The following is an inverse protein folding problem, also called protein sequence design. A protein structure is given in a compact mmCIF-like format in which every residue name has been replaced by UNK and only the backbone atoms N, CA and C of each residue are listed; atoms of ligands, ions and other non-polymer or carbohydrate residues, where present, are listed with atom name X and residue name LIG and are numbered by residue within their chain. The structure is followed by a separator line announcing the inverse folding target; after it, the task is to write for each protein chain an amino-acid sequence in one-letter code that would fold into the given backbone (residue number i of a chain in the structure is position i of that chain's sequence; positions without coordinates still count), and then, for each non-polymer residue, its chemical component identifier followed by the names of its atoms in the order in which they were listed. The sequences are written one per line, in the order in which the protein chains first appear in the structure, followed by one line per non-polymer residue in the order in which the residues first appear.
data_IF_195254553704
#
_entry.id   IF_195254553704
#
_cell.length_a   1.000
_cell.length_b   1.000
_cell.length_c   1.000
_cell.angle_alpha   90.00
_cell.angle_beta   90.00
_cell.angle_gamma   90.00
#
_symmetry.space_group_name_H-M   'P 1'
#
loop_
_entity.id
_entity.type
_entity.pdbx_description
1 polymer ?
#
# COMPACT_ATOMS: atom_id res chain seq x y z
N UNK A 1 61.55 -30.13 -13.71
CA UNK A 1 60.47 -29.73 -13.02
C UNK A 1 60.21 -28.28 -13.37
N UNK A 2 59.33 -27.86 -14.40
CA UNK A 2 59.31 -26.58 -14.84
C UNK A 2 57.28 -26.68 -15.64
N UNK A 3 56.58 -27.72 -15.08
CA UNK A 3 55.61 -27.70 -15.48
C UNK A 3 53.93 -27.59 -14.52
N UNK A 4 54.90 -28.14 -13.57
CA UNK A 4 53.59 -27.52 -12.82
C UNK A 4 53.14 -26.12 -12.12
N UNK A 5 54.22 -25.01 -11.92
CA UNK A 5 53.85 -23.56 -11.88
C UNK A 5 52.70 -23.29 -12.97
N UNK A 6 52.63 -23.14 -14.17
CA UNK A 6 51.79 -22.43 -14.78
C UNK A 6 50.03 -22.95 -14.93
N UNK A 7 50.02 -24.10 -14.16
CA UNK A 7 48.15 -24.89 -13.83
C UNK A 7 48.06 -24.12 -12.95
N UNK A 8 48.50 -23.86 -12.08
CA UNK A 8 48.28 -23.42 -10.57
C UNK A 8 47.70 -21.76 -10.40
N UNK A 9 48.71 -21.14 -11.43
CA UNK A 9 48.21 -19.37 -11.58
C UNK A 9 47.07 -19.54 -12.42
N UNK A 10 46.55 -20.42 -13.48
CA UNK A 10 45.33 -20.84 -14.03
C UNK A 10 44.54 -20.64 -13.22
N UNK A 11 44.47 -21.66 -12.50
CA UNK A 11 43.05 -21.77 -11.61
C UNK A 11 42.62 -21.12 -10.57
N UNK A 12 43.78 -20.51 -9.85
CA UNK A 12 43.91 -19.26 -9.11
C UNK A 12 43.46 -17.67 -9.54
N UNK A 13 43.18 -17.29 -10.79
CA UNK A 13 42.78 -16.59 -11.70
C UNK A 13 41.49 -16.39 -12.16
N UNK A 14 40.91 -17.84 -12.30
CA UNK A 14 39.58 -18.25 -12.72
C UNK A 14 38.83 -18.44 -11.64
N UNK A 15 39.15 -18.61 -10.20
CA UNK A 15 38.22 -18.81 -9.18
C UNK A 15 38.05 -17.42 -8.72
N UNK A 16 39.11 -16.22 -8.56
CA UNK A 16 38.97 -14.82 -8.27
C UNK A 16 37.84 -13.94 -9.15
N UNK A 17 37.82 -14.04 -10.55
CA UNK A 17 36.90 -13.87 -11.48
C UNK A 17 35.72 -14.46 -11.40
N UNK A 18 35.07 -15.81 -11.11
CA UNK A 18 33.81 -15.94 -10.80
C UNK A 18 33.55 -15.45 -9.42
N UNK A 19 34.38 -15.39 -8.83
CA UNK A 19 33.88 -14.65 -6.91
C UNK A 19 33.59 -13.07 -7.24
N UNK A 20 34.48 -12.23 -8.28
CA UNK A 20 34.09 -10.81 -8.25
C UNK A 20 32.87 -10.62 -9.36
N UNK A 21 32.28 -11.95 -10.12
CA UNK A 21 31.47 -11.27 -10.86
C UNK A 21 29.89 -11.97 -10.07
N UNK A 22 30.05 -12.92 -9.09
CA UNK A 22 29.07 -13.10 -8.20
C UNK A 22 28.65 -11.95 -7.23
N UNK A 23 29.54 -11.78 -6.52
CA UNK A 23 29.78 -9.90 -6.23
C UNK A 23 28.94 -9.22 -6.44
N UNK A 24 29.32 -9.03 -7.71
CA UNK A 24 28.44 -8.09 -8.33
C UNK A 24 27.13 -8.12 -9.22
N UNK A 25 27.15 -9.28 -9.79
CA UNK A 25 25.80 -9.88 -9.51
C UNK A 25 24.19 -9.50 -8.11
N UNK A 26 25.04 -9.80 -7.24
CA UNK A 26 24.49 -9.73 -5.53
C UNK A 26 24.36 -8.25 -5.17
N UNK A 27 25.05 -6.88 -5.62
CA UNK A 27 24.81 -5.51 -5.15
C UNK A 27 24.02 -5.31 -6.81
N UNK A 28 23.31 -6.05 -7.35
CA UNK A 28 22.81 -4.96 -8.31
C UNK A 28 21.36 -5.01 -8.57
N UNK A 29 20.83 -5.69 -6.97
CA UNK A 29 19.37 -5.95 -6.57
C UNK A 29 19.01 -5.37 -5.64
N UNK A 30 19.81 -4.40 -4.72
CA UNK A 30 19.45 -4.00 -3.18
C UNK A 30 18.74 -2.82 -3.50
N UNK A 31 17.89 -1.86 -2.83
CA UNK A 31 17.60 -0.76 -2.30
C UNK A 31 17.34 -0.57 -1.37
N UNK A 32 18.17 0.32 -0.20
CA UNK A 32 18.08 0.67 0.36
C UNK A 32 18.90 -0.08 1.92
N UNK A 33 19.48 -1.39 0.91
CA UNK A 33 20.16 -2.52 1.90
C UNK A 33 19.33 -3.67 2.02
N UNK A 34 17.77 -3.87 1.13
CA UNK A 34 16.98 -4.62 1.27
C UNK A 34 17.39 -5.33 0.03
N UNK A 35 17.78 -6.62 0.36
CA UNK A 35 17.57 -7.68 -1.27
C UNK A 35 16.68 -7.87 -1.85
N UNK A 36 15.88 -7.13 -2.78
CA UNK A 36 15.15 -7.13 -3.87
C UNK A 36 14.59 -8.71 -4.11
N UNK A 37 16.02 -9.01 -4.70
CA UNK A 37 15.35 -11.03 -5.01
C UNK A 37 15.11 -11.63 -4.11
N UNK A 38 15.37 -11.59 -2.73
CA UNK A 38 14.65 -12.12 -1.79
C UNK A 38 13.19 -12.55 -1.36
N UNK A 39 12.80 -13.31 -1.32
CA UNK A 39 11.72 -13.35 -1.13
C UNK A 39 11.18 -12.30 0.01
N UNK A 40 9.76 -12.30 -0.24
CA UNK A 40 9.36 -10.60 0.89
C UNK A 40 9.70 -11.31 2.60
N UNK A 41 10.04 -10.90 3.47
CA UNK A 41 10.15 -11.28 4.77
C UNK A 41 8.81 -11.28 5.32
N UNK A 42 8.04 -12.35 6.32
CA UNK A 42 7.45 -12.67 7.28
C UNK A 42 5.90 -12.19 5.91
N UNK A 43 6.35 -13.09 4.82
CA UNK A 43 5.10 -12.86 4.19
C UNK A 43 3.96 -13.82 4.76
N UNK A 44 2.79 -13.93 4.63
CA UNK A 44 1.67 -14.80 4.92
C UNK A 44 1.89 -15.92 4.32
N UNK A 45 1.86 -17.01 4.59
CA UNK A 45 1.46 -18.02 3.68
C UNK A 45 0.67 -18.60 3.08
N UNK A 46 -0.88 -18.02 4.34
CA UNK A 46 -2.09 -18.65 3.98
C UNK A 46 -2.94 -17.97 4.47
N UNK A 47 -4.39 -18.01 4.78
CA UNK A 47 -5.07 -17.24 5.41
C UNK A 47 -4.96 -17.57 6.77
N UNK A 48 -4.11 -18.47 7.26
CA UNK A 48 -4.04 -18.57 9.06
C UNK A 48 -3.18 -17.62 9.63
N UNK A 49 -2.37 -17.12 8.64
CA UNK A 49 -1.46 -15.75 9.28
C UNK A 49 -1.54 -14.76 10.51
N UNK A 50 -1.12 -15.29 11.57
CA UNK A 50 -1.55 -14.51 12.51
C UNK A 50 -0.44 -14.80 13.85
N UNK A 51 -1.02 -13.65 14.39
CA UNK A 51 0.35 -14.08 15.91
C UNK A 51 1.88 -13.31 15.60
N UNK A 52 3.14 -13.79 16.12
CA UNK A 52 4.14 -13.02 15.84
C UNK A 52 4.69 -13.04 14.28
N UNK A 53 4.39 -13.41 13.37
CA UNK A 53 4.51 -13.18 11.77
C UNK A 53 3.75 -11.74 11.82
N UNK A 54 1.98 -11.53 11.99
CA UNK A 54 2.10 -10.25 11.69
C UNK A 54 2.40 -8.66 12.48
N UNK A 55 3.07 -9.13 13.78
CA UNK A 55 3.36 -8.18 14.59
C UNK A 55 5.10 -8.03 14.06
N UNK A 56 5.53 -8.72 13.28
CA UNK A 56 7.11 -8.27 12.50
C UNK A 56 7.11 -6.76 12.73
N UNK A 57 7.77 -6.31 13.22
CA UNK A 57 8.82 -4.94 12.98
C UNK A 57 9.35 -4.49 11.38
N UNK A 58 9.21 -3.39 10.84
CA UNK A 58 9.77 -3.30 8.94
C UNK A 58 11.05 -3.87 9.33
N UNK A 59 11.97 -3.92 8.15
CA UNK A 59 13.17 -4.27 7.74
C UNK A 59 14.35 -3.08 7.41
N UNK A 60 13.12 -1.83 7.31
CA UNK A 60 13.70 -1.13 6.71
C UNK A 60 13.91 -0.05 7.95
N UNK A 61 14.51 0.93 7.86
CA UNK A 61 14.61 2.03 9.26
C UNK A 61 15.02 3.40 8.95
N UNK A 62 13.87 4.31 9.28
CA UNK A 62 13.82 5.88 8.78
C UNK A 62 14.88 6.10 9.85
N UNK A 63 15.77 6.85 9.36
CA UNK A 63 17.33 7.20 10.13
C UNK A 63 16.47 8.23 11.46
N UNK A 64 15.80 9.16 10.85
CA UNK A 64 15.49 10.51 11.93
C UNK A 64 14.81 10.42 12.88
N UNK A 65 13.23 9.44 13.03
CA UNK A 65 13.07 8.90 14.03
C UNK A 65 13.01 7.56 14.73
N UNK A 66 14.09 7.42 13.81
CA UNK A 66 14.52 5.44 13.96
C UNK A 66 13.30 4.22 13.75
N UNK A 67 12.12 4.71 13.68
CA UNK A 67 11.27 3.78 13.20
C UNK A 67 11.27 3.23 11.57
N UNK A 68 10.53 2.26 11.91
CA UNK A 68 11.28 0.97 11.03
C UNK A 68 9.69 0.77 9.96
N UNK A 69 9.70 0.44 9.03
CA UNK A 69 8.97 -0.04 7.70
C UNK A 69 9.48 -1.19 7.04
N UNK A 70 8.01 -1.52 6.34
CA UNK A 70 9.14 -2.63 5.74
C UNK A 70 8.99 -1.96 3.99
N UNK A 71 10.31 -2.40 3.36
CA UNK A 71 10.64 -1.96 1.56
C UNK A 71 10.61 -3.15 0.63
N UNK A 72 9.44 -3.65 -0.04
CA UNK A 72 9.51 -4.47 -1.10
C UNK A 72 9.59 -4.16 -2.04
N UNK A 73 11.04 -4.61 -3.28
CA UNK A 73 11.17 -3.98 -4.48
C UNK A 73 11.37 -5.06 -5.84
N UNK A 74 11.12 -4.73 -6.87
CA UNK A 74 11.19 -5.76 -7.71
C UNK A 74 12.39 -6.61 -7.53
N UNK A 75 12.09 -8.02 -7.73
CA UNK A 75 13.31 -8.64 -7.89
C UNK A 75 14.48 -8.81 -8.39
N UNK A 76 14.08 -8.00 -10.09
CA UNK A 76 15.71 -7.49 -10.90
C UNK A 76 15.44 -5.85 -10.83
N UNK A 77 15.33 -5.38 -9.86
CA UNK A 77 15.51 -3.90 -9.94
C UNK A 77 16.73 -3.54 -10.00
N UNK A 78 16.80 -2.44 -10.84
CA UNK A 78 18.11 -1.77 -10.93
C UNK A 78 17.74 -0.33 -10.52
N UNK A 79 19.17 0.30 -10.18
CA UNK A 79 18.85 1.59 -10.19
C UNK A 79 18.90 2.85 -11.33
N UNK A 80 18.03 3.35 -11.67
CA UNK A 80 17.41 3.92 -12.67
C UNK A 80 16.56 3.35 -13.60
N UNK A 81 15.65 1.88 -12.76
CA UNK A 81 14.67 1.24 -13.44
C UNK A 81 13.29 1.76 -13.01
N UNK A 82 12.85 2.63 -14.05
CA UNK A 82 11.31 3.16 -13.88
C UNK A 82 10.43 2.21 -13.25
N UNK A 83 10.16 2.96 -12.24
CA UNK A 83 9.00 2.02 -10.86
C UNK A 83 8.09 3.09 -10.69
N UNK A 84 7.17 2.29 -9.84
CA UNK A 84 5.77 2.44 -9.37
C UNK A 84 5.98 2.75 -7.68
N UNK A 85 5.62 3.53 -6.85
CA UNK A 85 5.51 3.72 -5.95
C UNK A 85 4.26 3.56 -4.97
N UNK A 86 4.11 2.56 -4.15
CA UNK A 86 2.80 2.30 -2.96
C UNK A 86 3.33 2.50 -1.88
N UNK A 87 2.96 3.48 -1.23
CA UNK A 87 3.09 3.65 0.32
C UNK A 87 1.33 3.46 1.17
N UNK A 88 1.46 2.28 1.82
CA UNK A 88 0.38 1.40 2.31
C UNK A 88 0.07 1.92 3.73
N UNK A 89 -0.80 2.36 4.41
CA UNK A 89 -1.09 2.80 5.79
C UNK A 89 -2.06 1.89 6.62
N UNK A 90 -1.34 1.31 7.62
CA UNK A 90 -2.41 0.21 8.51
C UNK A 90 -3.55 0.77 8.87
N UNK A 91 -4.62 0.06 9.00
CA UNK A 91 -5.69 0.45 10.34
C UNK A 91 -5.25 0.60 11.82
N UNK A 92 -6.30 1.04 12.24
CA UNK A 92 -6.84 1.53 13.97
C UNK A 92 -6.18 0.02 14.51
N UNK A 93 -5.37 0.26 15.61
CA UNK A 93 -4.98 -1.10 16.10
C UNK A 93 -4.37 -2.19 15.93
N UNK A 94 -3.94 -1.89 14.10
CA UNK A 94 -3.22 -2.55 13.28
C UNK A 94 -1.47 -2.80 13.09
N UNK A 95 -0.49 -3.72 12.63
CA UNK A 95 0.72 -3.49 12.29
C UNK A 95 0.97 -3.58 10.83
N UNK A 96 2.50 -2.96 10.58
CA UNK A 96 2.67 -2.74 9.10
C UNK A 96 2.83 -4.31 8.74
N UNK A 97 3.36 -4.89 9.04
CA UNK A 97 3.24 -6.67 8.54
C UNK A 97 1.76 -7.11 8.41
N UNK A 98 0.77 -6.96 9.35
CA UNK A 98 -0.54 -6.85 8.76
C UNK A 98 -1.39 -6.73 7.82
N UNK A 99 -0.50 -4.85 7.86
CA UNK A 99 -1.77 -4.31 6.36
C UNK A 99 -0.76 -4.55 5.33
N UNK A 100 0.35 -4.99 4.99
CA UNK A 100 1.55 -5.31 4.42
C UNK A 100 0.74 -6.80 3.55
N UNK A 101 0.49 -7.77 4.46
CA UNK A 101 -0.57 -8.97 3.92
C UNK A 101 -2.07 -8.98 4.07
N UNK A 102 -2.56 -8.00 4.59
CA UNK A 102 -3.93 -7.28 3.89
C UNK A 102 -4.00 -6.89 2.75
N UNK A 103 -3.30 -5.83 1.88
CA UNK A 103 -3.49 -5.74 0.70
C UNK A 103 -1.96 -6.06 0.35
N UNK A 104 -2.03 -6.83 -0.09
CA UNK A 104 -0.58 -7.82 -0.51
C UNK A 104 0.43 -7.33 -2.35
N UNK A 105 0.38 -5.93 -2.54
CA UNK A 105 0.85 -5.17 -3.60
C UNK A 105 2.17 -6.04 -3.56
N UNK A 106 3.00 -5.98 -2.77
CA UNK A 106 4.68 -7.35 -2.46
C UNK A 106 3.83 -8.53 -3.40
N UNK A 107 3.17 -9.46 -3.45
CA UNK A 107 3.06 -10.08 -4.51
C UNK A 107 2.81 -9.76 -6.19
N UNK A 108 2.70 -8.58 -6.60
CA UNK A 108 2.38 -8.19 -7.95
C UNK A 108 3.65 -7.00 -7.96
N UNK A 109 4.57 -7.09 -7.06
CA UNK A 109 5.73 -5.81 -7.32
C UNK A 109 6.61 -6.32 -8.46
N UNK A 110 6.76 -7.46 -9.03
CA UNK A 110 7.54 -8.03 -9.94
C UNK A 110 6.83 -7.69 -11.20
N UNK A 111 5.50 -7.84 -11.57
CA UNK A 111 4.85 -7.70 -13.05
C UNK A 111 4.61 -6.48 -12.95
N UNK A 112 4.37 -5.20 -12.06
CA UNK A 112 4.22 -3.89 -12.14
C UNK A 112 5.60 -2.61 -11.65
N UNK A 113 6.43 -3.58 -11.72
CA UNK A 113 7.82 -2.78 -11.06
C UNK A 113 7.44 -1.68 -9.70
N UNK A 114 6.86 -2.58 -8.31
CA UNK A 114 6.18 -1.41 -7.63
C UNK A 114 7.25 -1.62 -6.44
N UNK A 115 7.79 -0.55 -5.99
CA UNK A 115 7.87 -0.37 -4.56
C UNK A 115 7.49 -0.10 -3.94
N UNK A 116 7.08 -1.13 -2.80
CA UNK A 116 6.12 -1.06 -1.51
C UNK A 116 6.73 -1.16 -0.69
N UNK A 117 6.01 0.47 0.17
CA UNK A 117 6.56 0.88 1.19
C UNK A 117 5.22 0.66 2.42
N UNK A 118 5.32 -0.12 3.64
CA UNK A 118 4.55 -0.40 4.39
C UNK A 118 5.00 0.44 5.94
N UNK A 119 4.76 1.53 6.30
CA UNK A 119 5.46 1.74 7.58
C UNK A 119 4.39 1.14 8.97
N UNK A 120 4.77 1.47 10.00
CA UNK A 120 4.15 1.16 10.62
C UNK A 120 4.08 2.36 12.13
N UNK A 121 3.31 2.79 12.92
CA UNK A 121 2.69 3.43 13.60
C UNK A 121 2.82 2.88 15.23
N UNK A 122 4.07 3.18 16.04
CA UNK A 122 4.54 2.33 17.39
C UNK A 122 3.25 2.61 18.19
N UNK A 123 1.94 3.04 18.51
CA UNK A 123 0.95 3.52 18.93
C UNK A 123 -0.02 2.50 18.23
N UNK A 124 0.08 2.43 16.76
CA UNK A 124 -1.06 1.37 16.13
C UNK A 124 -2.25 2.62 15.89
N UNK A 125 -1.69 3.64 15.45
CA UNK A 125 -2.56 4.30 15.31
C UNK A 125 -2.22 5.23 14.44
N UNK A 126 -2.90 6.46 13.56
CA UNK A 126 -2.25 7.13 12.64
C UNK A 126 -2.71 8.63 12.98
N UNK A 127 -1.35 9.85 13.42
CA UNK A 127 -1.79 11.52 13.91
C UNK A 127 -0.96 12.24 13.45
N UNK A 128 -1.12 13.38 13.47
CA UNK A 128 -0.39 14.29 12.82
C UNK A 128 1.17 14.01 13.07
N UNK A 129 1.65 13.67 14.23
CA UNK A 129 2.91 13.33 14.97
C UNK A 129 3.30 12.39 13.84
N UNK A 130 2.69 11.57 12.96
CA UNK A 130 3.36 11.16 12.29
C UNK A 130 4.05 11.26 10.83
N UNK A 131 3.36 12.07 10.47
CA UNK A 131 3.87 13.10 9.06
C UNK A 131 4.89 13.16 9.43
N UNK A 132 5.86 13.93 10.06
CA UNK A 132 7.24 13.84 9.46
C UNK A 132 7.63 12.52 9.27
N UNK A 133 7.93 11.57 9.85
CA UNK A 133 7.98 10.51 9.51
C UNK A 133 7.75 9.84 8.29
N UNK A 134 6.57 10.10 7.93
CA UNK A 134 5.66 9.34 6.64
C UNK A 134 6.74 10.36 5.25
N UNK A 135 7.03 11.47 5.89
CA UNK A 135 7.55 12.63 4.46
C UNK A 135 8.75 11.93 4.24
N UNK A 136 9.38 11.95 5.77
CA UNK A 136 11.30 11.13 5.20
C UNK A 136 10.97 9.65 4.76
N UNK A 137 10.48 8.86 5.07
CA UNK A 137 9.92 7.45 3.75
C UNK A 137 10.18 7.96 2.74
N UNK A 138 9.47 8.88 2.38
CA UNK A 138 9.07 9.06 0.90
C UNK A 138 9.99 10.01 0.34
N UNK A 139 10.82 10.69 1.25
CA UNK A 139 12.13 11.24 0.52
C UNK A 139 13.14 10.63 0.59
N UNK A 140 13.56 9.52 1.54
CA UNK A 140 14.31 8.71 1.46
C UNK A 140 14.02 7.51 0.48
N UNK A 141 13.23 7.28 -0.04
CA UNK A 141 12.97 6.06 -0.98
C UNK A 141 12.55 6.98 -2.40
N UNK A 142 12.64 7.95 -2.67
CA UNK A 142 12.73 8.35 -4.06
C UNK A 142 13.92 9.25 -3.96
N UNK A 143 14.75 9.44 -3.08
CA UNK A 143 16.13 10.01 -2.85
C UNK A 143 17.01 8.48 -4.06
N UNK A 144 16.81 7.46 -3.28
CA UNK A 144 17.22 6.28 -3.19
C UNK A 144 17.09 5.72 -5.04
N UNK A 145 15.76 6.06 -5.50
CA UNK A 145 15.87 5.74 -7.27
C UNK A 145 15.76 6.45 -8.00
N UNK A 146 15.78 8.08 -8.02
CA UNK A 146 15.74 9.07 -8.10
C UNK A 146 14.16 9.60 -8.93
N UNK A 147 14.32 10.99 -8.56
CA UNK A 147 12.54 11.21 -8.60
C UNK A 147 12.10 10.94 -10.20
N UNK A 148 12.52 11.35 -11.54
CA UNK A 148 12.28 10.92 -12.71
C UNK A 148 12.28 9.31 -12.87
N UNK A 149 12.58 8.07 -11.87
CA UNK A 149 12.34 6.77 -12.13
C UNK A 149 11.04 6.59 -11.80
N UNK A 150 10.19 7.73 -10.81
CA UNK A 150 8.76 7.59 -10.40
C UNK A 150 8.20 7.51 -11.46
N UNK A 151 7.23 6.68 -11.78
CA UNK A 151 6.40 6.43 -12.72
C UNK A 151 4.81 6.72 -12.03
N UNK A 152 4.49 6.14 -11.33
CA UNK A 152 3.73 6.63 -10.44
C UNK A 152 3.69 6.58 -8.52
N UNK A 153 3.03 7.01 -7.70
CA UNK A 153 2.94 7.27 -6.55
C UNK A 153 1.71 7.21 -5.85
N UNK A 154 1.43 6.20 -5.23
CA UNK A 154 0.49 5.61 -4.97
C UNK A 154 -0.33 5.70 -3.45
N UNK A 155 -0.76 6.09 -3.15
CA UNK A 155 -1.24 6.43 -1.55
C UNK A 155 -2.69 5.62 -0.78
N UNK A 156 -2.11 4.80 -0.14
CA UNK A 156 -3.23 3.03 -0.24
C UNK A 156 -3.01 3.38 1.69
N UNK A 157 -4.20 2.99 2.08
CA UNK A 157 -4.57 2.55 3.82
C UNK A 157 -6.07 2.00 3.41
N UNK A 158 -5.67 0.92 4.74
CA UNK A 158 -6.63 0.41 5.40
C UNK A 158 -7.45 1.25 6.66
N UNK A 159 -8.87 1.17 6.57
CA UNK A 159 -9.89 1.93 7.49
C UNK A 159 -8.94 3.19 8.20
N UNK A 160 -8.24 3.07 9.49
CA UNK A 160 -7.79 4.32 10.09
C UNK A 160 -6.78 5.15 8.67
N UNK A 161 -5.92 4.01 8.12
CA UNK A 161 -5.16 4.66 7.35
C UNK A 161 -5.52 4.87 6.18
N UNK A 162 -6.70 4.29 5.61
CA UNK A 162 -7.38 5.18 4.98
C UNK A 162 -8.25 6.84 4.76
N UNK A 163 -8.59 6.36 6.24
CA UNK A 163 -8.86 8.11 6.65
C UNK A 163 -7.91 9.03 6.71
N UNK A 164 -6.38 8.54 7.04
CA UNK A 164 -5.13 9.13 7.16
C UNK A 164 -4.68 9.64 5.30
N UNK A 165 -5.10 9.16 4.32
CA UNK A 165 -4.80 9.02 3.08
C UNK A 165 -5.42 10.23 2.84
N UNK A 166 -6.47 10.37 3.13
CA UNK A 166 -7.64 11.63 2.98
C UNK A 166 -6.94 12.66 3.28
N UNK A 167 -6.48 12.75 4.55
CA UNK A 167 -6.16 13.82 5.29
C UNK A 167 -5.10 14.47 4.98
N UNK A 168 -3.75 13.56 4.28
CA UNK A 168 -2.75 13.61 3.61
C UNK A 168 -2.80 13.99 2.03
N UNK A 169 -3.11 13.47 1.45
CA UNK A 169 -3.45 13.62 -0.41
C UNK A 169 -3.22 14.95 -0.69
N UNK A 170 -4.27 16.03 0.50
CA UNK A 170 -4.18 17.36 -0.20
C UNK A 170 -2.78 18.26 0.75
N UNK A 171 -2.67 17.55 1.79
CA UNK A 171 -1.23 18.71 2.06
C UNK A 171 -0.43 18.99 1.36
N UNK A 172 0.28 20.16 2.24
CA UNK A 172 1.55 20.47 0.90
C UNK A 172 2.60 19.38 0.61
N UNK A 173 2.74 18.82 1.10
CA UNK A 173 4.20 17.88 1.03
C UNK A 173 3.35 17.12 -0.17
N UNK A 174 2.14 16.37 0.08
CA UNK A 174 1.66 15.54 -0.70
C UNK A 174 1.02 15.70 -2.21
N UNK A 175 0.33 16.67 -1.92
CA UNK A 175 -0.44 17.35 -3.53
C UNK A 175 -0.37 16.98 -4.62
N UNK A 176 1.34 17.64 -4.68
CA UNK A 176 1.86 17.76 -6.31
C UNK A 176 3.13 16.41 -6.33
N UNK A 177 2.64 15.03 -5.44
CA UNK A 177 2.92 14.05 -5.09
C UNK A 177 2.34 12.71 -5.80
N UNK A 178 1.51 12.64 -4.68
CA UNK A 178 0.22 11.58 -5.46
C UNK A 178 -0.63 11.74 -6.43
N UNK A 179 -0.54 10.57 -7.25
CA UNK A 179 -0.84 10.24 -8.71
C UNK A 179 -2.67 9.74 -8.52
N UNK A 180 -2.27 8.57 -7.47
CA UNK A 180 -3.70 8.12 -7.24
C UNK A 180 -3.60 7.91 -5.70
N UNK A 181 -4.93 7.61 -5.16
CA UNK A 181 -5.26 7.99 -3.90
C UNK A 181 -6.19 6.25 -3.87
N UNK A 182 -5.60 5.18 -3.15
CA UNK A 182 -6.80 3.93 -2.79
C UNK A 182 -6.89 4.24 -1.32
N UNK A 183 -7.93 3.97 -0.87
CA UNK A 183 -9.25 3.69 0.45
C UNK A 183 -9.69 2.38 0.53
N UNK A 184 -9.25 1.78 1.24
CA UNK A 184 -9.57 -0.10 1.53
C UNK A 184 -10.06 0.16 2.81
N UNK A 185 -11.26 0.53 2.21
CA UNK A 185 -12.36 0.81 3.84
C UNK A 185 -12.46 1.82 4.51
N UNK A 186 -11.84 2.61 3.78
CA UNK A 186 -11.47 3.82 4.71
C UNK A 186 -12.22 4.98 4.57
N UNK A 187 -13.34 5.02 3.96
CA UNK A 187 -14.28 5.74 3.76
C UNK A 187 -14.25 6.42 2.18
N UNK A 188 -15.41 6.63 1.70
CA UNK A 188 -15.16 7.00 0.60
C UNK A 188 -15.17 8.64 0.17
N UNK A 189 -14.68 9.30 -0.98
CA UNK A 189 -14.51 11.12 -1.05
C UNK A 189 -15.93 11.01 -1.23
N UNK A 190 -16.50 12.37 -0.05
CA UNK A 190 -17.66 12.85 0.18
C UNK A 190 -17.86 14.22 0.78
N UNK A 191 -18.61 14.70 0.38
CA UNK A 191 -18.91 15.95 1.95
C UNK A 191 -19.65 15.37 3.09
N UNK A 192 -18.79 15.20 4.08
CA UNK A 192 -18.93 14.49 5.50
C UNK A 192 -20.42 15.14 5.59
N UNK A 193 -21.50 14.41 5.28
CA UNK A 193 -22.56 14.85 6.25
C UNK A 193 -23.03 14.85 7.18
N UNK A 194 -23.97 15.00 7.91
CA UNK A 194 -24.07 14.45 9.25
C UNK A 194 -24.70 12.83 9.37
N UNK A 195 -25.16 12.44 8.19
CA UNK A 195 -25.84 11.43 8.19
C UNK A 195 -24.26 10.14 7.62
N UNK A 196 -23.13 10.53 6.93
CA UNK A 196 -22.27 9.21 6.41
C UNK A 196 -21.22 10.05 8.12
N UNK A 197 -21.17 10.40 8.86
CA UNK A 197 -20.38 11.14 10.32
C UNK A 197 -20.63 8.89 10.83
N UNK A 198 -21.63 8.33 10.75
CA UNK A 198 -20.93 6.98 10.40
C UNK A 198 -19.78 6.18 10.17
N UNK A 199 -19.04 5.26 10.98
CA UNK A 199 -17.35 4.98 11.35
C UNK A 199 -17.03 4.77 9.93
N UNK A 200 -17.92 4.65 8.51
CA UNK A 200 -17.39 4.71 7.04
C UNK A 200 -17.76 5.40 5.84
N UNK A 201 -18.79 6.23 6.31
CA UNK A 201 -19.18 6.92 4.81
C UNK A 201 -20.62 6.37 4.33
N UNK A 202 -20.79 4.92 4.96
CA UNK A 202 -21.62 4.39 4.49
C UNK A 202 -22.94 4.17 5.59
N UNK A 203 -24.02 3.75 5.03
CA UNK A 203 -24.97 3.28 6.47
C UNK A 203 -24.99 2.13 6.43
N UNK A 204 -24.33 1.79 7.88
CA UNK A 204 -23.88 0.75 8.11
C UNK A 204 -25.17 -0.42 8.13
N UNK A 205 -25.01 -1.20 6.97
CA UNK A 205 -25.90 -2.49 7.13
C UNK A 205 -25.82 -3.64 8.22
N UNK A 206 -25.75 -3.01 9.28
CA UNK A 206 -25.82 -4.02 10.53
C UNK A 206 -27.22 -4.26 10.73
N UNK A 207 -27.39 -5.08 9.95
CA UNK A 207 -28.57 -6.20 10.94
C UNK A 207 -28.18 -6.57 12.05
N UNK A 208 -28.71 -6.09 13.05
CA UNK A 208 -29.14 -6.32 14.71
C UNK A 208 -29.47 -6.98 14.32
N UNK A 209 -28.70 -8.16 15.14
CA UNK A 209 -30.00 -9.23 15.55
C UNK A 209 -30.58 -9.01 17.31
N UNK A 210 -31.66 -8.62 17.51
CA UNK A 210 -32.13 -8.40 18.46
C UNK A 210 -31.36 -9.09 19.83
N UNK A 211 -30.23 -7.74 20.30
CA UNK A 211 -30.26 -8.21 22.11
C UNK A 211 -28.60 -7.94 21.97
N UNK A 212 -28.10 -7.71 21.28
CA UNK A 212 -26.68 -6.87 21.88
C UNK A 212 -26.45 -5.07 22.04
N UNK A 213 -26.23 -4.81 22.94
CA UNK A 213 -26.22 -3.73 23.50
C UNK A 213 -24.97 -3.19 22.47
N UNK A 214 -24.72 -2.38 21.53
CA UNK A 214 -23.58 -1.78 20.80
C UNK A 214 -22.59 -1.57 22.02
N UNK A 215 -21.09 -1.81 21.55
CA UNK A 215 -20.06 -1.14 22.67
C UNK A 215 -20.09 -0.40 22.15
N UNK A 216 -19.64 0.65 23.31
CA UNK A 216 -19.85 2.27 23.49
C UNK A 216 -19.06 3.00 22.37
N UNK A 217 -19.26 3.51 21.37
CA UNK A 217 -18.47 4.30 20.19
C UNK A 217 -17.21 4.60 20.66
N UNK A 218 -16.09 4.00 20.02
CA UNK A 218 -14.76 4.71 20.12
C UNK A 218 -14.49 5.88 19.51
N UNK A 219 -14.44 7.15 20.92
CA UNK A 219 -14.49 8.57 20.63
C UNK A 219 -12.98 8.40 20.02
N UNK A 220 -12.86 7.92 18.65
CA UNK A 220 -12.09 8.17 18.36
C UNK A 220 -11.31 10.14 18.09
N UNK A 221 -10.80 10.77 17.88
CA UNK A 221 -10.50 12.09 17.61
C UNK A 221 -10.82 12.40 16.67
N UNK A 222 -11.85 13.71 16.68
CA UNK A 222 -12.48 13.74 15.42
C UNK A 222 -11.57 13.96 14.25
N UNK A 223 -11.53 13.47 12.77
CA UNK A 223 -10.43 13.93 12.09
C UNK A 223 -10.10 15.04 12.06
N UNK A 224 -8.70 15.70 12.15
CA UNK A 224 -8.40 17.38 12.16
C UNK A 224 -9.49 17.51 10.31
N UNK A 225 -10.06 18.47 10.31
CA UNK A 225 -10.78 19.40 9.48
C UNK A 225 -9.94 19.65 8.55
N UNK A 226 -8.99 18.48 7.77
CA UNK A 226 -8.83 18.31 6.41
C UNK A 226 -9.37 18.83 5.54
N UNK A 227 -9.11 19.58 4.57
CA UNK A 227 -10.07 20.08 3.82
C UNK A 227 -10.51 19.32 2.73
N UNK A 228 -11.68 19.31 2.56
CA UNK A 228 -13.19 18.15 2.00
C UNK A 228 -12.49 18.18 0.82
N UNK A 229 -11.98 16.88 0.46
CA UNK A 229 -11.85 16.32 -0.92
C UNK A 229 -11.42 17.22 -2.22
N UNK A 230 -11.45 18.61 -2.26
CA UNK A 230 -11.27 19.41 -3.72
C UNK A 230 -9.93 20.51 -3.50
N UNK A 231 -8.85 20.62 -2.87
CA UNK A 231 -8.03 21.59 -3.33
C UNK A 231 -6.71 21.19 -3.87
N UNK A 232 -7.03 19.72 -4.34
CA UNK A 232 -6.04 18.80 -5.11
C UNK A 232 -6.69 17.83 -6.09
N UNK A 233 -5.66 17.20 -7.26
CA UNK A 233 -5.90 16.22 -7.92
C UNK A 233 -5.30 15.22 -7.90
N UNK A 234 -6.47 14.15 -8.02
CA UNK A 234 -5.60 12.33 -7.96
C UNK A 234 -6.83 11.53 -8.33
N UNK A 235 -5.97 10.78 -8.91
CA UNK A 235 -7.01 9.32 -9.43
C UNK A 235 -7.96 8.72 -7.92
N UNK A 236 -9.14 8.02 -7.98
CA UNK A 236 -9.10 7.33 -6.86
C UNK A 236 -10.25 5.95 -7.05
N UNK A 237 -9.25 5.43 -6.17
CA UNK A 237 -9.93 4.06 -5.99
C UNK A 237 -10.66 3.62 -4.56
N UNK A 238 -11.82 3.24 -4.25
CA UNK A 238 -12.24 3.15 -3.70
C UNK A 238 -12.95 1.63 -3.38
N UNK A 239 -12.31 1.11 -2.35
CA UNK A 239 -12.38 -0.80 -2.07
C UNK A 239 -13.03 -1.19 -0.60
N UNK A 240 -13.94 -2.02 -0.60
CA UNK A 240 -14.52 -2.50 0.59
C UNK A 240 -14.98 -3.55 0.53
N UNK A 241 -15.48 -4.43 1.52
CA UNK A 241 -16.19 -5.70 1.72
C UNK A 241 -17.52 -5.56 1.88
N UNK A 242 -18.56 -6.32 0.57
CA UNK A 242 -19.87 -6.19 0.37
C UNK A 242 -20.56 -5.46 1.98
N UNK A 243 -20.15 -6.70 2.83
CA UNK A 243 -20.97 -6.20 4.65
C UNK A 243 -20.90 -4.94 5.07
N UNK A 244 -19.37 -4.47 4.68
CA UNK A 244 -19.41 -2.84 4.81
C UNK A 244 -20.28 -1.82 4.48
N UNK A 245 -20.63 -1.67 3.27
CA UNK A 245 -21.02 -1.41 2.49
C UNK A 245 -21.38 -1.51 1.13
N UNK A 246 -22.33 -0.77 0.16
CA UNK A 246 -22.60 -0.81 -0.96
C UNK A 246 -22.16 0.57 -1.76
N UNK A 247 -21.42 1.01 -2.14
CA UNK A 247 -20.50 1.94 -2.93
C UNK A 247 -22.24 2.64 -3.73
N UNK A 248 -21.71 3.91 -3.63
CA UNK A 248 -22.79 4.87 -4.51
C UNK A 248 -22.70 4.93 -5.84
N UNK A 249 -23.84 4.93 -6.70
CA UNK A 249 -23.78 5.11 -8.21
C UNK A 249 -23.24 6.40 -8.73
N UNK A 250 -22.76 7.44 -8.08
CA UNK A 250 -21.90 8.31 -8.16
C UNK A 250 -20.68 8.48 -7.22
N UNK A 251 -20.28 9.39 -8.01
CA UNK A 251 -18.90 10.40 -6.93
C UNK A 251 -18.43 11.47 -7.15
N UNK A 252 -18.29 12.14 -6.36
CA UNK A 252 -18.09 13.58 -6.20
C UNK A 252 -16.59 13.81 -6.62
N UNK A 253 -15.51 13.40 -6.95
CA UNK A 253 -14.73 12.91 -7.78
C UNK A 253 -14.78 12.67 -9.48
N UNK A 254 -15.75 11.84 -9.51
CA UNK A 254 -16.47 11.72 -10.91
C UNK A 254 -16.74 12.95 -11.56
N UNK A 255 -17.90 13.60 -10.08
CA UNK A 255 -18.40 14.75 -11.08
C UNK A 255 -17.39 15.89 -11.35
N UNK A 256 -16.28 16.20 -10.20
CA UNK A 256 -15.42 17.00 -10.24
C UNK A 256 -14.15 16.74 -12.32
N UNK A 257 -13.96 15.48 -12.04
CA UNK A 257 -12.94 15.25 -13.30
C UNK A 257 -14.06 14.67 -14.61
N UNK A 258 -15.51 15.17 -14.28
CA UNK A 258 -16.32 14.91 -15.70
C UNK A 258 -16.44 13.72 -16.02
N UNK A 259 -16.18 12.68 -15.26
CA UNK A 259 -16.20 11.28 -16.13
C UNK A 259 -18.04 10.74 -16.40
N UNK A 260 -17.86 9.75 -17.10
CA UNK A 260 -18.52 8.99 -18.02
C UNK A 260 -19.45 8.64 -16.62
N UNK A 261 -20.69 7.86 -16.81
CA UNK A 261 -21.61 7.33 -15.84
C UNK A 261 -21.49 6.04 -15.53
N UNK A 262 -21.32 5.64 -14.07
CA UNK A 262 -20.63 4.08 -13.60
C UNK A 262 -20.94 3.15 -14.57
N UNK A 263 -20.05 2.62 -15.00
CA UNK A 263 -19.82 1.20 -15.72
C UNK A 263 -19.74 0.38 -14.79
N UNK A 264 -19.73 -1.36 -15.05
CA UNK A 264 -19.61 -2.54 -14.05
C UNK A 264 -18.86 -3.02 -15.23
N UNK A 265 -17.58 -3.38 -15.02
CA UNK A 265 -16.47 -4.19 -15.59
C UNK A 265 -16.49 -5.83 -15.19
N UNK A 266 -15.67 -6.77 -15.75
CA UNK A 266 -16.31 -8.09 -15.61
C UNK A 266 -15.53 -8.18 -14.25
N UNK A 267 -16.21 -9.09 -13.48
CA UNK A 267 -16.08 -9.34 -12.42
C UNK A 267 -14.62 -10.20 -11.92
N UNK A 268 -13.80 -10.15 -11.18
CA UNK A 268 -12.85 -10.73 -10.91
C UNK A 268 -13.02 -11.47 -9.89
N UNK A 269 -12.70 -13.36 -10.28
CA UNK A 269 -12.81 -14.35 -9.17
C UNK A 269 -10.96 -14.57 -8.86
N UNK A 270 -11.67 -14.62 -7.60
CA UNK A 270 -10.20 -15.30 -6.79
C UNK A 270 -9.95 -16.47 -6.08
N UNK A 271 -9.55 -17.87 -6.71
CA UNK A 271 -9.63 -19.36 -5.83
C UNK A 271 -9.40 -19.11 -4.22
N UNK A 272 -8.24 -18.19 -4.48
CA UNK A 272 -7.42 -18.24 -3.28
C UNK A 272 -8.00 -17.20 -2.02
N UNK A 273 -7.91 -17.64 -0.66
CA UNK A 273 -8.20 -16.41 0.51
C UNK A 273 -7.17 -15.04 0.39
N UNK A 274 -7.52 -14.39 1.24
CA UNK A 274 -6.92 -13.12 1.38
C UNK A 274 -5.60 -13.82 2.90
N UNK A 275 -4.47 -13.14 2.71
CA UNK A 275 -3.50 -13.98 3.77
C UNK A 275 -4.19 -13.31 5.27
N UNK A 276 -4.85 -12.24 5.90
CA UNK A 276 -5.08 -12.20 7.45
C UNK A 276 -6.51 -12.20 7.07
N UNK A 277 -6.51 -11.75 8.54
CA UNK A 277 -7.95 -11.40 9.37
C UNK A 277 -8.12 -11.27 10.51
N UNK A 278 -9.13 -10.54 11.04
CA UNK A 278 -9.42 -10.48 12.64
C UNK A 278 -10.10 -11.39 13.32
N UNK A 279 -9.68 -12.50 14.06
CA UNK A 279 -10.36 -13.78 14.33
C UNK A 279 -10.79 -13.18 15.54
N UNK A 280 -10.90 -12.02 16.50
CA UNK A 280 -11.59 -11.27 17.82
C UNK A 280 -12.87 -11.01 17.99
N UNK A 281 -13.15 -10.67 16.53
CA UNK A 281 -14.55 -10.45 16.26
C UNK A 281 -15.39 -11.19 15.37
N UNK A 282 -16.01 -12.29 15.92
CA UNK A 282 -16.70 -13.11 15.46
C UNK A 282 -17.81 -13.39 16.22
N UNK A 283 -18.24 -12.65 17.05
CA UNK A 283 -19.42 -12.70 17.34
C UNK A 283 -21.44 -12.75 16.85
N UNK A 284 -21.95 -13.03 16.44
CA UNK A 284 -23.25 -12.83 15.50
C UNK A 284 -23.54 -11.57 15.60
N UNK A 285 -23.83 -11.18 14.36
CA UNK A 285 -23.64 -9.55 13.88
C UNK A 285 -22.56 -8.86 13.71
N UNK A 286 -21.57 -9.86 13.35
CA UNK A 286 -19.86 -9.32 13.09
C UNK A 286 -20.06 -9.17 11.74
N UNK A 287 -20.87 -9.90 10.85
CA UNK A 287 -19.93 -9.62 9.36
C UNK A 287 -19.60 -8.68 8.97
N UNK A 288 -19.99 -7.77 9.41
CA UNK A 288 -18.92 -6.30 8.44
C UNK A 288 -17.76 -5.83 8.96
N UNK A 289 -17.34 -6.94 9.86
CA UNK A 289 -16.00 -6.95 10.06
C UNK A 289 -15.12 -8.00 9.54
N UNK A 290 -16.00 -9.10 8.93
CA UNK A 290 -15.22 -10.00 8.03
C UNK A 290 -15.24 -11.51 8.93
N UNK A 291 -15.16 -12.52 8.43
CA UNK A 291 -14.99 -13.66 8.73
C UNK A 291 -13.65 -14.63 8.54
N UNK A 292 -13.67 -15.79 8.92
CA UNK A 292 -12.35 -16.23 8.26
C UNK A 292 -12.32 -16.22 6.76
N UNK A 293 -11.16 -16.23 6.13
CA UNK A 293 -10.37 -15.78 4.59
C UNK A 293 -11.10 -16.96 4.15
N UNK A 294 -11.78 -16.86 2.48
CA UNK A 294 -12.15 -18.25 1.43
C UNK A 294 -12.03 -17.57 0.41
N UNK A 295 -11.96 -18.36 -0.42
CA UNK A 295 -11.94 -17.80 -1.86
C UNK A 295 -13.34 -16.67 -2.22
N UNK A 296 -13.22 -15.80 -3.15
CA UNK A 296 -14.25 -14.49 -3.43
C UNK A 296 -13.97 -14.25 -4.71
N UNK A 297 -14.68 -12.94 -5.09
CA UNK A 297 -15.11 -12.36 -5.88
C UNK A 297 -15.02 -10.83 -5.83
N UNK A 298 -14.54 -9.93 -6.49
CA UNK A 298 -14.65 -8.50 -6.59
C UNK A 298 -15.43 -8.10 -7.66
N UNK A 299 -16.71 -7.27 -7.24
CA UNK A 299 -17.30 -6.72 -8.16
C UNK A 299 -16.33 -5.02 -8.68
N UNK A 300 -16.46 -4.92 -10.08
CA UNK A 300 -15.47 -3.44 -10.29
C UNK A 300 -16.34 -2.72 -11.16
N UNK A 301 -16.33 -1.60 -10.23
CA UNK A 301 -17.46 0.01 -11.15
C UNK A 301 -16.26 0.83 -11.23
N UNK A 302 -16.36 1.08 -12.62
CA UNK A 302 -15.18 2.84 -12.91
C UNK A 302 -16.43 3.44 -13.31
N UNK A 303 -16.05 5.22 -13.62
CA UNK A 303 -16.31 6.23 -13.78
C UNK A 303 -15.53 6.45 -15.25
N UNK A 304 -16.10 6.34 -16.30
CA UNK A 304 -14.64 6.22 -17.85
C UNK A 304 -15.01 7.78 -18.22
N UNK A 305 -14.10 7.82 -18.37
CA UNK A 305 -13.77 8.73 -20.00
C UNK A 305 -13.24 9.87 -18.80
N UNK A 306 -12.42 10.02 -17.45
CA UNK A 306 -12.39 11.10 -17.05
C UNK A 306 -11.22 11.91 -17.58
N UNK A 307 -11.32 13.58 -17.59
CA UNK A 307 -10.33 14.17 -17.67
C UNK A 307 -9.25 13.99 -17.16
N UNK A 308 -8.45 14.50 -17.61
CA UNK A 308 -6.77 14.46 -17.46
C UNK A 308 -6.38 13.08 -17.16
N UNK A 309 -6.87 12.21 -17.45
CA UNK A 309 -6.29 10.44 -17.56
C UNK A 309 -6.53 10.26 -15.86
N UNK A 310 -7.52 10.81 -15.66
CA UNK A 310 -7.85 10.27 -14.17
C UNK A 310 -8.54 9.17 -13.85
N UNK A 311 -8.39 8.90 -13.18
CA UNK A 311 -9.48 7.07 -12.64
C UNK A 311 -10.06 7.59 -11.69
N UNK A 312 -11.41 7.10 -11.63
CA UNK A 312 -12.28 6.64 -10.67
C UNK A 312 -13.18 5.49 -10.60
N UNK A 313 -13.27 4.76 -9.54
CA UNK A 313 -13.13 3.41 -9.25
C UNK A 313 -13.74 3.09 -8.31
N UNK A 314 -14.37 2.34 -8.13
CA UNK A 314 -14.96 1.06 -6.98
C UNK A 314 -14.78 -0.22 -7.03
N UNK A 315 -14.46 -0.80 -6.11
CA UNK A 315 -13.87 -2.33 -6.16
C UNK A 315 -14.92 -3.09 -4.58
N UNK A 316 -15.69 -4.02 -4.64
CA UNK A 316 -16.09 -4.33 -3.84
C UNK A 316 -16.11 -5.82 -3.54
N UNK A 317 -15.58 -6.21 -2.81
CA UNK A 317 -15.17 -8.06 -2.52
C UNK A 317 -16.55 -8.35 -1.71
N UNK A 318 -16.70 -9.33 -2.56
CA UNK A 318 -18.46 -10.27 -2.45
C UNK A 318 -17.90 -11.15 -1.23
N UNK A 319 -19.11 -10.83 -0.27
CA UNK A 319 -19.50 -11.70 1.30
C UNK A 319 -18.30 -11.46 1.98
N UNK A 320 -17.66 -10.43 1.33
CA UNK A 320 -16.67 -9.90 2.86
C UNK A 320 -16.38 -8.66 3.28
N UNK A 321 -16.04 -8.77 4.97
CA UNK A 321 -16.25 -7.42 5.80
C UNK A 321 -14.94 -6.80 5.67
N UNK A 322 -14.67 -6.08 6.93
CA UNK A 322 -13.68 -5.15 7.06
C UNK A 322 -12.08 -5.17 6.69
N UNK A 323 -12.42 -6.44 7.81
CA UNK A 323 -10.79 -7.06 8.12
C UNK A 323 -10.23 -8.24 7.48
N UNK A 324 -11.04 -8.68 6.24
CA UNK A 324 -10.35 -9.63 5.46
C UNK A 324 -9.83 -9.30 4.28
N UNK A 325 -8.57 -9.70 4.66
CA UNK A 325 -7.41 -9.26 3.53
C UNK A 325 -7.97 -9.29 2.22
N UNK A 326 -7.20 -8.40 1.14
CA UNK A 326 -7.42 -8.63 -0.09
C UNK A 326 -6.66 -10.11 -0.53
N UNK A 327 -7.56 -10.33 -1.46
CA UNK A 327 -6.90 -11.39 -2.90
C UNK A 327 -5.93 -11.49 -3.63
N UNK A 328 -5.28 -12.24 -4.08
CA UNK A 328 -3.95 -12.01 -4.78
C UNK A 328 -4.24 -11.29 -6.47
N UNK A 329 -5.90 -11.86 -6.94
CA UNK A 329 -6.17 -11.17 -8.09
C UNK A 329 -6.81 -10.38 -8.15
N UNK A 330 -7.62 -9.85 -6.83
CA UNK A 330 -7.96 -8.42 -6.45
C UNK A 330 -7.29 -7.82 -5.98
N UNK A 331 -5.95 -7.42 -5.41
CA UNK A 331 -5.12 -6.47 -5.24
C UNK A 331 -4.73 -6.54 -6.73
N UNK A 332 -3.92 -7.61 -7.48
CA UNK A 332 -3.58 -7.32 -8.83
C UNK A 332 -4.63 -6.77 -9.74
N UNK A 333 -5.87 -6.47 -9.87
CA UNK A 333 -6.51 -5.44 -10.48
C UNK A 333 -6.87 -4.36 -9.92
N UNK A 334 -6.68 -4.23 -8.52
CA UNK A 334 -6.33 -2.87 -7.82
C UNK A 334 -5.60 -2.09 -8.44
N UNK A 335 -4.71 -2.94 -8.65
CA UNK A 335 -2.88 -2.29 -8.60
C UNK A 335 -3.05 -1.90 -10.37
N UNK A 336 -3.44 -2.92 -11.40
CA UNK A 336 -3.62 -2.25 -12.54
C UNK A 336 -4.35 -1.01 -12.73
N UNK A 337 -5.90 -0.79 -12.26
CA UNK A 337 -6.67 0.47 -12.52
C UNK A 337 -6.06 1.47 -11.87
N UNK A 338 -5.47 1.27 -10.67
CA UNK A 338 -4.36 2.26 -10.22
C UNK A 338 -2.81 2.72 -11.20
N UNK A 339 -2.78 1.90 -11.91
CA UNK A 339 -1.91 2.23 -12.68
C UNK A 339 -2.20 2.92 -14.31
N UNK A 340 -3.18 2.53 -14.32
CA UNK A 340 -3.95 2.83 -16.24
C UNK A 340 -4.29 4.39 -15.83
N UNK A 341 -4.39 5.19 -14.21
CA UNK A 341 -4.22 6.37 -14.70
C UNK A 341 -3.16 7.32 -14.92
N UNK A 342 -3.24 8.51 -15.23
CA UNK A 342 -2.09 9.80 -15.67
C UNK A 342 -1.59 9.84 -14.58
N UNK A 343 0.01 9.32 -14.32
CA UNK A 343 1.61 9.61 -13.36
C UNK A 343 2.12 10.85 -13.69
N UNK A 344 3.38 10.33 -12.78
CA UNK A 344 4.39 11.29 -13.23
C UNK A 344 4.55 12.52 -12.37
N UNK A 345 3.21 12.83 -11.02
CA UNK A 345 3.53 13.89 -10.47
C UNK A 345 5.04 13.93 -9.66
N UNK A 346 5.79 13.06 -9.24
CA UNK A 346 6.82 12.74 -8.43
C UNK A 346 7.94 13.76 -9.85
N UNK A 347 7.57 12.69 -11.01
CA UNK A 347 8.92 12.86 -12.02
C UNK A 347 9.49 14.37 -12.97
N UNK A 348 7.83 15.28 -12.60
CA UNK A 348 7.41 16.27 -13.56
C UNK A 348 7.47 17.50 -12.66
N UNK A 349 7.41 16.99 -11.12
CA UNK A 349 7.56 17.99 -10.40
C UNK A 349 8.38 18.71 -10.33
N UNK A 350 8.13 19.99 -9.60
CA UNK A 350 9.36 20.72 -9.27
C UNK A 350 10.13 20.29 -7.64
N UNK A 351 9.51 19.65 -6.92
CA UNK A 351 10.32 19.08 -5.84
C UNK A 351 11.65 18.38 -5.58
N UNK A 352 12.35 18.33 -4.83
CA UNK A 352 13.77 17.58 -5.39
C UNK A 352 13.68 16.71 -4.23
N UNK A 353 14.18 15.45 -3.85
CA UNK A 353 13.99 15.10 -2.36
C UNK A 353 15.49 15.37 -1.56
N UNK A 354 15.36 15.63 -0.58
CA UNK A 354 17.08 15.96 0.08
C UNK A 354 17.85 14.45 -0.33
N UNK A 355 19.03 15.28 -0.46
CA UNK A 355 19.74 13.90 -0.86
C UNK A 355 20.04 12.82 0.44
N UNK A 356 20.17 11.45 -0.34
CA UNK A 356 20.37 10.53 0.53
C UNK A 356 21.55 10.53 1.85
N UNK A 357 21.06 9.86 3.04
CA UNK A 357 22.10 10.00 3.70
C UNK A 357 23.49 9.22 3.16
N UNK A 358 24.70 10.10 3.80
CA UNK A 358 25.70 8.84 3.09
C UNK A 358 25.13 7.32 3.83
N UNK A 359 26.02 6.43 3.33
CA UNK A 359 26.30 4.76 3.54
C UNK A 359 26.72 4.94 5.04
N UNK A 360 26.38 4.06 6.26
CA UNK A 360 26.79 3.83 7.42
C UNK A 360 28.21 3.62 7.17
N UNK A 361 28.70 4.31 7.59
CA UNK A 361 30.28 3.89 8.03
C UNK A 361 30.27 2.52 8.21
N UNK A 362 31.09 1.58 7.75
CA UNK A 362 31.32 0.43 8.04
C UNK A 362 32.31 0.40 9.34
N UNK A 363 31.93 -1.23 10.21
CA UNK A 363 32.52 -0.80 11.27
C UNK A 363 34.30 -1.11 11.78
N UNK A 364 34.74 -0.37 10.40
CA UNK A 364 36.41 -0.15 10.22
C UNK A 364 36.24 1.37 9.93
N UNK A 365 35.90 2.41 10.44
CA UNK A 365 36.39 3.46 9.87
C UNK A 365 36.84 4.84 11.24
#
# INVERSE_FOLDING_TARGET
MKASIRTVVRVLTSLTLFAAVSAMAQQAHTLLGVNCAAPPAYHCPDAECAGPTVTQPGDTVELKSRRTFFLDCPADYKAGDKVNIVLSLHGYGSYANWQRNYFPAMDVKDKYKLIVITPGSPVRYWSDADDEYLHNIVDLVVGAVGKESVQHFILAGHSQGGLTSSRLVCTDYFKDKVDVRISLSGGRVGPVTAANRGFFGGTPVYKSGAGATPPPPLRLPPPPAGPAGGACDYSFIFANGEYESTPAETSPLADKFACGKREELPEVLDPKPGYVWDPTRQDPGSDGWGRYPKSGRALIYVFPNCKDGRVVADVVKMQKGHTEGYEPNITDKIIELALSAKGGKIASGSWTPPPAPPPPRGPFG
#
